data_IF_501385098971
#
_entry.id   IF_501385098971
#
_cell.length_a   1.000
_cell.length_b   1.000
_cell.length_c   1.000
_cell.angle_alpha   90.00
_cell.angle_beta   90.00
_cell.angle_gamma   90.00
#
_symmetry.space_group_name_H-M   'P 1'
#
loop_
_entity.id
_entity.type
_entity.pdbx_description
1 polymer ?
#
# COMPACT_ATOMS: atom_id res chain seq x y z
N UNK A 1 -35.12 23.64 23.14
CA UNK A 1 -34.44 23.75 21.58
C UNK A 1 -33.06 22.25 22.02
N UNK A 2 -34.18 21.63 21.74
CA UNK A 2 -32.59 20.02 21.90
C UNK A 2 -32.05 20.16 20.09
N UNK A 3 -30.79 20.32 19.92
CA UNK A 3 -29.89 20.35 18.90
C UNK A 3 -30.34 18.68 18.30
N UNK A 4 -31.40 18.61 17.19
CA UNK A 4 -31.10 16.64 16.70
C UNK A 4 -29.96 16.67 16.11
N UNK A 5 -28.35 15.90 17.42
CA UNK A 5 -27.47 15.78 16.94
C UNK A 5 -27.63 14.30 15.74
N UNK A 6 -27.67 14.60 14.40
CA UNK A 6 -27.72 13.35 13.47
C UNK A 6 -26.58 13.23 13.11
N UNK A 7 -25.72 11.82 13.65
CA UNK A 7 -24.92 11.38 13.41
C UNK A 7 -24.36 11.60 11.49
N UNK A 8 -23.91 12.61 11.23
CA UNK A 8 -23.25 12.44 10.25
C UNK A 8 -22.18 11.44 9.88
N UNK A 9 -22.48 10.34 9.20
CA UNK A 9 -21.79 9.21 9.15
C UNK A 9 -20.70 9.93 8.02
N UNK A 10 -19.16 10.14 8.12
CA UNK A 10 -18.11 10.62 7.44
C UNK A 10 -17.80 11.81 8.60
N UNK A 11 -18.21 12.59 9.28
CA UNK A 11 -17.69 13.81 9.98
C UNK A 11 -16.78 13.47 10.65
N UNK A 12 -15.98 12.24 11.13
CA UNK A 12 -15.10 11.24 11.59
C UNK A 12 -14.10 11.88 11.07
N UNK A 13 -14.05 11.89 9.88
CA UNK A 13 -13.16 12.29 8.97
C UNK A 13 -12.63 13.43 8.14
N UNK A 14 -13.09 14.25 8.59
CA UNK A 14 -12.75 15.34 8.69
C UNK A 14 -11.42 15.70 9.83
N UNK A 15 -10.55 16.45 8.77
CA UNK A 15 -9.27 16.62 9.67
C UNK A 15 -9.81 17.92 11.04
N UNK A 16 -9.15 18.16 12.27
CA UNK A 16 -9.67 18.88 13.25
C UNK A 16 -9.41 20.19 12.72
N UNK A 17 -8.52 20.97 11.99
CA UNK A 17 -8.23 22.10 11.05
C UNK A 17 -7.19 23.23 12.15
N UNK A 18 -6.47 21.71 13.22
CA UNK A 18 -5.34 22.29 14.09
C UNK A 18 -4.63 21.03 13.89
N UNK A 19 -2.86 21.31 13.72
CA UNK A 19 -2.28 20.02 14.55
C UNK A 19 -1.72 19.93 16.16
N UNK A 20 -2.09 18.98 15.89
CA UNK A 20 -1.97 18.61 17.74
C UNK A 20 -0.13 18.07 18.07
N UNK A 21 0.58 18.20 18.54
CA UNK A 21 1.91 18.00 18.89
C UNK A 21 2.00 16.40 18.06
N UNK A 22 1.17 15.90 18.46
CA UNK A 22 1.37 13.94 18.25
C UNK A 22 1.19 14.28 17.08
N UNK A 23 0.74 14.52 16.43
CA UNK A 23 -0.08 14.82 14.63
C UNK A 23 0.88 15.15 14.30
N UNK A 24 1.52 16.11 14.25
CA UNK A 24 3.01 16.59 13.38
C UNK A 24 3.99 15.65 13.97
N UNK A 25 4.24 14.76 14.85
CA UNK A 25 5.00 14.09 15.11
C UNK A 25 5.14 12.68 14.36
N UNK A 26 4.02 11.94 13.91
CA UNK A 26 3.39 11.45 13.07
C UNK A 26 3.66 11.71 11.46
N UNK A 27 3.12 12.95 11.70
CA UNK A 27 3.48 13.25 10.26
C UNK A 27 4.81 13.54 9.66
N UNK A 28 5.36 14.13 10.59
CA UNK A 28 6.76 14.16 10.07
C UNK A 28 7.75 12.60 10.41
N UNK A 29 7.01 12.01 10.96
CA UNK A 29 8.12 10.65 11.27
C UNK A 29 7.49 9.65 9.98
N UNK A 30 5.95 9.82 9.29
CA UNK A 30 5.47 8.61 8.32
C UNK A 30 6.27 9.83 6.77
N UNK A 31 6.31 11.13 7.01
CA UNK A 31 7.25 11.36 5.41
C UNK A 31 8.60 10.95 5.40
N UNK A 32 9.18 11.17 6.76
CA UNK A 32 10.30 10.67 6.74
C UNK A 32 11.03 9.15 6.07
N UNK A 33 10.18 8.56 7.04
CA UNK A 33 10.35 6.93 6.67
C UNK A 33 9.75 7.09 5.11
N UNK A 34 9.00 7.39 4.72
CA UNK A 34 8.13 7.37 3.11
C UNK A 34 9.48 8.06 2.21
N UNK A 35 10.75 8.82 2.81
CA UNK A 35 11.60 9.46 1.50
C UNK A 35 12.40 8.60 1.85
N UNK A 36 12.92 7.89 3.08
CA UNK A 36 14.14 7.00 3.38
C UNK A 36 13.89 5.74 2.08
N UNK A 37 12.73 5.43 2.41
CA UNK A 37 11.62 3.99 1.56
C UNK A 37 11.89 4.45 -0.19
N UNK A 38 11.60 5.33 -0.35
CA UNK A 38 11.78 5.42 -1.41
C UNK A 38 13.03 5.87 -1.88
N UNK A 39 14.25 5.97 -0.74
CA UNK A 39 15.45 6.17 -1.94
C UNK A 39 15.90 5.04 -1.61
N UNK A 40 15.54 3.97 -1.32
CA UNK A 40 15.80 2.28 -0.54
C UNK A 40 15.75 1.76 -2.71
N UNK A 41 14.33 1.90 -2.89
CA UNK A 41 13.65 1.48 -3.73
C UNK A 41 14.31 1.82 -4.89
N UNK A 42 14.83 3.37 -5.22
CA UNK A 42 15.73 3.60 -6.00
C UNK A 42 17.05 2.88 -6.14
N UNK A 43 17.80 2.99 -4.84
CA UNK A 43 18.90 2.51 -5.21
C UNK A 43 18.84 0.67 -5.39
N UNK A 44 17.64 -0.17 -4.98
CA UNK A 44 17.58 -1.12 -5.35
C UNK A 44 16.80 -1.33 -7.32
N UNK A 45 16.37 -0.72 -7.76
CA UNK A 45 16.59 -0.39 -8.93
C UNK A 45 17.82 0.55 -9.91
N UNK A 46 18.72 0.41 -9.33
CA UNK A 46 19.95 0.89 -9.84
C UNK A 46 21.24 -0.24 -9.79
N UNK A 47 20.77 -0.77 -8.49
CA UNK A 47 21.36 -2.43 -8.17
C UNK A 47 20.95 -3.51 -9.62
N UNK A 48 19.52 -3.28 -9.64
CA UNK A 48 19.41 -4.42 -10.84
C UNK A 48 19.81 -3.94 -12.23
N UNK A 49 20.13 -2.46 -12.60
CA UNK A 49 20.85 -2.00 -13.57
C UNK A 49 22.19 -2.07 -13.82
N UNK A 50 22.77 -2.08 -12.99
CA UNK A 50 24.34 -2.21 -12.83
C UNK A 50 24.72 -3.59 -12.68
N UNK A 51 24.19 -4.67 -12.39
CA UNK A 51 24.71 -6.03 -12.04
C UNK A 51 23.77 -7.41 -13.29
N UNK A 52 25.15 -7.27 -14.07
CA UNK A 52 24.58 -8.10 -15.13
C UNK A 52 24.30 -9.31 -14.87
N UNK A 53 24.40 -10.30 -13.40
CA UNK A 53 23.41 -11.33 -13.39
C UNK A 53 21.97 -11.16 -13.15
N UNK A 54 21.77 -9.79 -12.57
CA UNK A 54 20.18 -9.90 -13.14
C UNK A 54 19.48 -9.93 -14.56
N UNK A 55 20.21 -9.32 -15.54
CA UNK A 55 20.00 -10.03 -16.73
C UNK A 55 18.92 -10.98 -17.11
N UNK A 56 17.68 -12.05 -16.13
CA UNK A 56 17.18 -12.75 -16.00
C UNK A 56 15.83 -12.90 -15.64
N UNK A 57 15.18 -13.43 -15.46
CA UNK A 57 13.47 -13.53 -14.94
C UNK A 57 13.09 -12.99 -13.67
N UNK A 58 14.62 -13.59 -12.84
CA UNK A 58 14.42 -12.76 -11.52
C UNK A 58 15.37 -11.39 -11.06
N UNK A 59 15.82 -10.49 -12.12
CA UNK A 59 15.53 -8.89 -12.18
C UNK A 59 14.51 -8.48 -12.52
N UNK A 60 13.31 -8.90 -13.52
CA UNK A 60 12.48 -8.33 -13.62
C UNK A 60 11.46 -8.32 -12.36
N UNK A 61 10.87 -9.34 -12.01
CA UNK A 61 10.59 -9.52 -10.81
C UNK A 61 10.70 -8.52 -9.77
N UNK A 62 12.15 -8.61 -9.40
CA UNK A 62 12.77 -7.30 -8.32
C UNK A 62 12.08 -6.22 -8.74
N UNK A 63 12.73 -6.18 -9.88
CA UNK A 63 12.37 -4.44 -10.53
C UNK A 63 10.96 -4.55 -10.54
N UNK A 64 9.63 -5.04 -10.86
CA UNK A 64 8.71 -4.80 -10.57
C UNK A 64 7.94 -4.30 -9.11
N UNK A 65 8.82 -5.12 -8.51
CA UNK A 65 8.70 -5.29 -6.87
C UNK A 65 8.77 -3.36 -6.46
N UNK A 66 10.36 -3.42 -6.64
CA UNK A 66 11.20 -2.21 -6.46
C UNK A 66 9.93 -1.08 -6.72
N UNK A 67 9.61 -1.20 -8.22
CA UNK A 67 8.27 0.20 -8.66
C UNK A 67 7.45 0.39 -7.71
N UNK A 68 6.26 -0.62 -7.65
CA UNK A 68 5.59 -1.04 -6.77
C UNK A 68 5.53 -0.21 -5.60
N UNK A 69 6.64 -0.62 -5.03
CA UNK A 69 6.92 0.18 -3.49
C UNK A 69 7.61 1.60 -3.84
N UNK A 70 8.51 2.12 -4.50
CA UNK A 70 8.16 3.22 -5.25
C UNK A 70 6.73 4.28 -5.12
N UNK A 71 5.78 3.72 -5.67
CA UNK A 71 4.58 4.20 -6.14
C UNK A 71 3.80 4.46 -4.47
N UNK A 72 4.12 3.59 -3.97
CA UNK A 72 3.62 3.34 -2.39
C UNK A 72 3.51 4.50 -1.31
N UNK A 73 5.46 4.50 -1.47
CA UNK A 73 6.28 5.53 -1.04
C UNK A 73 5.97 6.72 -1.12
N UNK A 74 5.74 6.96 -2.55
CA UNK A 74 5.13 8.41 -3.29
C UNK A 74 4.14 8.86 -2.11
N UNK A 75 2.77 7.90 -2.55
CA UNK A 75 1.75 7.93 -1.61
C UNK A 75 1.25 8.69 -0.23
N UNK A 76 2.54 7.79 0.41
CA UNK A 76 2.90 7.89 1.79
C UNK A 76 3.25 9.12 1.96
N UNK A 77 4.38 9.62 1.29
CA UNK A 77 5.68 10.76 1.36
C UNK A 77 4.53 12.06 0.96
N UNK A 78 3.84 12.09 0.03
CA UNK A 78 3.55 12.93 -0.60
C UNK A 78 1.61 13.68 -0.37
N UNK A 79 1.05 12.42 -0.07
CA UNK A 79 -0.31 12.68 0.06
C UNK A 79 -0.89 12.43 2.11
N UNK A 80 0.01 11.04 2.91
CA UNK A 80 -0.08 10.67 4.23
C UNK A 80 0.21 11.44 4.63
N UNK A 81 1.72 11.85 5.25
CA UNK A 81 2.65 12.90 5.65
C UNK A 81 1.69 14.41 5.95
N UNK A 82 1.71 14.83 4.80
CA UNK A 82 1.22 16.57 4.48
C UNK A 82 -0.31 16.04 5.48
N UNK A 83 -1.23 15.35 4.82
CA UNK A 83 -2.55 15.69 5.11
C UNK A 83 -2.73 14.90 6.86
N UNK A 84 -1.23 14.44 7.81
CA UNK A 84 -1.13 14.23 8.92
C UNK A 84 -0.64 15.07 9.41
N UNK A 85 0.04 16.33 9.07
CA UNK A 85 0.12 17.56 9.52
C UNK A 85 -0.33 18.81 9.55
N UNK A 86 -1.52 19.07 8.21
CA UNK A 86 -1.86 19.89 8.00
C UNK A 86 -3.32 19.77 8.69
N UNK A 87 -3.62 18.48 9.04
CA UNK A 87 -5.63 18.26 9.32
C UNK A 87 -6.35 19.19 9.17
N UNK A 88 -6.59 19.35 7.16
CA UNK A 88 -7.04 20.10 6.79
C UNK A 88 -8.75 19.44 6.88
N UNK A 89 -9.04 21.03 6.76
CA UNK A 89 -10.88 20.72 7.58
C UNK A 89 -11.32 20.88 5.63
N UNK A 90 -12.90 20.23 5.67
CA UNK A 90 -13.21 20.36 4.27
C UNK A 90 -12.44 19.71 2.75
N UNK A 91 -12.15 18.68 3.29
CA UNK A 91 -10.85 17.94 2.54
C UNK A 91 -12.37 16.86 1.70
N UNK A 92 -12.49 16.62 0.40
CA UNK A 92 -13.12 15.99 -0.61
C UNK A 92 -12.79 14.48 -0.18
N UNK A 93 -13.77 13.72 0.94
CA UNK A 93 -13.90 11.86 0.68
C UNK A 93 -13.32 11.67 -0.30
N UNK A 94 -13.43 11.54 -1.41
CA UNK A 94 -13.20 10.54 -2.89
C UNK A 94 -11.96 10.77 -2.94
N UNK A 95 -11.04 12.15 -2.03
CA UNK A 95 -9.47 11.80 -2.99
C UNK A 95 -8.56 10.91 -1.95
N UNK A 96 -9.52 10.85 -0.46
CA UNK A 96 -8.69 10.25 0.52
C UNK A 96 -9.14 8.24 0.27
N UNK A 97 -10.29 8.41 -0.50
CA UNK A 97 -10.15 7.09 -0.98
C UNK A 97 -10.03 6.36 -1.91
N UNK A 98 -9.53 7.19 -3.33
CA UNK A 98 -8.89 7.28 -4.65
C UNK A 98 -7.19 6.77 -4.07
N UNK A 99 -6.48 7.43 -3.00
CA UNK A 99 -5.03 7.22 -2.59
C UNK A 99 -4.62 6.33 -2.05
N UNK A 100 -5.90 6.32 -1.02
CA UNK A 100 -5.78 4.55 0.14
C UNK A 100 -5.73 3.72 -1.11
N UNK A 101 -6.84 3.78 -2.42
CA UNK A 101 -6.74 2.39 -2.72
C UNK A 101 -5.74 2.43 -3.94
N UNK A 102 -4.90 3.54 -4.28
CA UNK A 102 -4.32 3.66 -5.08
C UNK A 102 -2.86 3.23 -4.11
N UNK A 103 -2.40 3.50 -2.75
CA UNK A 103 -1.67 2.83 -2.08
C UNK A 103 -1.73 0.86 -1.99
N UNK A 104 -3.12 0.90 -1.34
CA UNK A 104 -3.51 -0.81 -1.31
C UNK A 104 -3.00 -1.22 -2.38
N UNK A 105 -3.74 -1.32 -3.85
CA UNK A 105 -3.00 -2.23 -5.12
C UNK A 105 -1.80 -2.03 -5.03
N UNK A 106 -0.94 -1.00 -4.97
CA UNK A 106 0.38 -1.47 -5.29
C UNK A 106 1.60 -1.89 -3.92
N UNK A 107 0.97 -1.64 -2.91
CA UNK A 107 1.11 -2.69 -1.69
C UNK A 107 0.71 -4.25 -1.78
N UNK A 108 -0.13 -4.54 -1.81
CA UNK A 108 -0.64 -5.87 -2.61
C UNK A 108 0.31 -6.34 -3.91
N UNK A 109 0.16 -5.74 -4.84
CA UNK A 109 1.72 -5.91 -5.80
C UNK A 109 2.94 -6.57 -5.44
N UNK A 110 3.59 -5.41 -4.77
CA UNK A 110 4.62 -6.00 -3.86
C UNK A 110 4.68 -7.27 -2.96
N UNK A 111 3.69 -7.71 -2.41
CA UNK A 111 3.44 -8.73 -1.65
C UNK A 111 3.56 -9.93 -2.68
N UNK A 112 2.72 -10.12 -3.46
CA UNK A 112 3.03 -11.29 -4.71
C UNK A 112 4.16 -11.31 -5.37
N UNK A 113 4.43 -9.88 -5.62
CA UNK A 113 6.26 -10.05 -6.57
C UNK A 113 7.13 -10.75 -5.53
N UNK A 114 7.33 -10.48 -3.73
CA UNK A 114 7.62 -11.05 -2.89
C UNK A 114 7.79 -12.67 -2.88
N UNK A 115 6.40 -12.94 -2.94
CA UNK A 115 6.09 -14.25 -2.92
C UNK A 115 6.35 -15.10 -4.01
N UNK A 116 6.45 -14.52 -4.99
CA UNK A 116 7.17 -15.08 -6.47
C UNK A 116 8.43 -15.11 -6.53
N UNK A 117 9.00 -13.79 -5.92
CA UNK A 117 10.69 -14.04 -5.70
C UNK A 117 11.36 -15.15 -4.76
N UNK A 118 10.37 -15.53 -3.36
CA UNK A 118 10.47 -16.43 -2.74
C UNK A 118 10.64 -17.92 -3.48
N UNK A 119 9.49 -17.86 -3.91
CA UNK A 119 8.99 -19.04 -4.97
C UNK A 119 9.85 -19.56 -6.13
N UNK A 120 10.43 -18.48 -6.63
CA UNK A 120 11.95 -18.76 -7.60
C UNK A 120 13.12 -19.07 -6.93
N UNK A 121 13.19 -18.90 -5.73
CA UNK A 121 14.37 -19.20 -4.81
C UNK A 121 14.31 -20.35 -4.47
N UNK A 122 13.55 -20.64 -3.97
CA UNK A 122 12.94 -22.25 -3.61
C UNK A 122 12.85 -23.07 -4.78
N UNK A 123 12.61 -22.91 -5.47
CA UNK A 123 12.26 -23.83 -6.62
C UNK A 123 14.07 -24.03 -7.65
N UNK A 124 14.73 -23.32 -7.16
CA UNK A 124 16.13 -22.92 -7.53
C UNK A 124 16.92 -24.00 -7.08
N UNK A 125 16.35 -24.03 -5.93
CA UNK A 125 17.38 -25.11 -4.92
C UNK A 125 17.01 -26.60 -5.17
N UNK A 126 15.55 -27.05 -5.40
CA UNK A 126 15.09 -28.13 -5.02
C UNK A 126 14.45 -28.74 -6.65
N UNK A 127 14.89 -28.22 -7.41
CA UNK A 127 14.43 -28.38 -8.92
C UNK A 127 15.79 -27.53 -10.06
N UNK A 128 16.44 -27.71 -10.28
CA UNK A 128 17.46 -27.05 -10.94
C UNK A 128 17.59 -27.30 -11.78
N UNK A 129 17.27 -28.73 -12.06
CA UNK A 129 17.03 -29.08 -13.62
C UNK A 129 15.91 -28.47 -14.48
N UNK A 130 14.94 -28.47 -13.28
CA UNK A 130 13.71 -27.99 -14.32
C UNK A 130 13.09 -26.11 -14.65
N UNK A 131 14.21 -25.43 -13.73
CA UNK A 131 14.05 -23.68 -13.57
C UNK A 131 14.04 -23.29 -14.62
N UNK A 132 15.14 -23.70 -15.83
CA UNK A 132 15.01 -22.96 -17.17
C UNK A 132 13.64 -23.05 -17.98
N UNK A 133 12.77 -24.44 -17.30
CA UNK A 133 11.51 -24.74 -18.32
C UNK A 133 10.45 -23.48 -17.72
N UNK A 134 10.20 -23.50 -15.88
CA UNK A 134 9.13 -22.92 -15.08
C UNK A 134 9.50 -21.59 -15.10
N UNK A 135 10.93 -20.69 -14.87
CA UNK A 135 11.16 -19.41 -15.24
C UNK A 135 11.42 -18.63 -16.56
N UNK A 136 10.76 -19.45 -17.86
CA UNK A 136 10.66 -18.74 -19.10
C UNK A 136 10.47 -17.20 -19.03
N UNK A 137 10.68 -16.45 -19.76
CA UNK A 137 10.80 -14.95 -20.34
C UNK A 137 9.06 -14.57 -20.39
N UNK A 138 8.20 -15.52 -21.03
CA UNK A 138 6.89 -15.77 -20.97
C UNK A 138 5.77 -15.86 -19.83
N UNK A 139 6.60 -16.71 -19.22
CA UNK A 139 5.54 -17.01 -17.45
C UNK A 139 5.82 -16.33 -16.73
N UNK A 140 7.11 -15.35 -16.96
CA UNK A 140 7.47 -14.08 -15.94
C UNK A 140 6.18 -13.00 -16.27
N UNK A 141 6.21 -12.68 -17.07
CA UNK A 141 5.43 -11.57 -18.07
C UNK A 141 3.12 -12.07 -17.48
N UNK A 142 3.64 -13.32 -17.98
CA UNK A 142 1.88 -13.69 -17.67
C UNK A 142 1.74 -13.53 -16.36
N UNK A 143 2.76 -14.14 -15.00
CA UNK A 143 2.89 -13.99 -13.36
C UNK A 143 2.73 -12.42 -13.49
N UNK A 144 3.33 -11.37 -13.96
CA UNK A 144 3.21 -10.15 -13.37
C UNK A 144 2.02 -9.64 -13.97
N UNK A 145 1.45 -9.78 -15.29
CA UNK A 145 0.11 -8.90 -15.61
C UNK A 145 -0.67 -10.07 -15.02
N UNK A 146 -0.66 -10.97 -14.64
CA UNK A 146 -1.91 -11.56 -13.31
C UNK A 146 -1.68 -11.39 -11.98
N UNK A 147 -0.60 -10.80 -11.49
CA UNK A 147 -0.18 -10.22 -10.49
C UNK A 147 -1.07 -8.86 -10.15
N UNK A 148 -0.80 -8.00 -11.56
CA UNK A 148 -1.20 -6.84 -11.39
C UNK A 148 -2.91 -6.81 -11.24
N UNK A 149 -3.20 -7.60 -12.45
CA UNK A 149 -4.48 -8.48 -12.52
C UNK A 149 -5.40 -8.58 -11.07
N UNK A 150 -4.97 -8.99 -10.21
CA UNK A 150 -5.02 -9.75 -8.74
C UNK A 150 -4.79 -8.28 -8.15
N UNK A 151 -4.10 -7.58 -7.99
CA UNK A 151 -3.99 -6.32 -6.86
C UNK A 151 -4.90 -5.19 -7.56
N UNK A 152 -5.20 -5.54 -8.49
CA UNK A 152 -6.83 -4.20 -8.90
C UNK A 152 -8.05 -5.16 -7.91
N UNK A 153 -8.30 -6.40 -8.76
CA UNK A 153 -9.34 -6.92 -8.24
C UNK A 153 -10.31 -6.82 -6.84
N UNK A 154 -9.10 -6.70 -5.75
CA UNK A 154 -9.36 -7.08 -4.54
C UNK A 154 -9.60 -5.85 -4.24
N UNK A 155 -9.12 -4.57 -4.47
CA UNK A 155 -9.51 -3.30 -3.95
C UNK A 155 -11.07 -2.13 -4.20
N UNK A 156 -10.99 -3.34 -5.78
CA UNK A 156 -12.53 -3.25 -6.51
C UNK A 156 -13.94 -3.81 -6.06
N UNK A 157 -13.41 -5.15 -5.11
CA UNK A 157 -13.99 -5.73 -4.14
C UNK A 157 -14.32 -4.84 -3.11
N UNK A 158 -13.37 -4.01 -2.66
CA UNK A 158 -13.49 -3.21 -1.47
C UNK A 158 -14.95 -2.28 -1.52
N UNK A 159 -14.93 -2.07 -3.00
CA UNK A 159 -16.26 -0.51 -3.43
C UNK A 159 -17.42 -1.20 -3.51
N UNK A 160 -17.55 -2.59 -3.66
CA UNK A 160 -18.33 -3.09 -4.02
C UNK A 160 -19.35 -3.78 -2.73
N UNK A 161 -18.42 -4.15 -2.00
CA UNK A 161 -18.83 -4.76 -0.75
C UNK A 161 -18.42 -3.91 0.49
N UNK A 162 -19.96 -2.42 0.98
CA UNK A 162 -19.29 -1.53 2.03
C UNK A 162 -19.79 -2.34 3.16
N UNK A 163 -19.60 -3.77 3.55
CA UNK A 163 -19.52 -4.43 4.64
C UNK A 163 -18.88 -3.66 5.95
N UNK A 164 -18.17 -2.74 5.70
CA UNK A 164 -17.40 -2.54 7.23
C UNK A 164 -18.04 -1.56 7.87
N UNK A 165 -19.06 -0.81 6.63
CA UNK A 165 -19.62 0.45 7.72
C UNK A 165 -19.89 -0.20 9.13
N UNK A 166 -20.39 -1.57 8.94
CA UNK A 166 -20.86 -2.19 10.27
C UNK A 166 -20.02 -2.31 11.40
N UNK A 167 -18.58 -2.66 11.01
CA UNK A 167 -16.90 -2.32 12.13
C UNK A 167 -16.50 -1.37 12.53
N UNK A 168 -16.96 -0.07 12.32
CA UNK A 168 -16.83 1.23 12.60
C UNK A 168 -17.08 1.78 13.83
N UNK A 169 -18.57 0.87 14.35
CA UNK A 169 -19.74 0.97 15.14
C UNK A 169 -18.36 0.49 16.72
N UNK A 170 -17.84 1.80 17.58
CA UNK A 170 -17.55 1.53 18.82
C UNK A 170 -17.49 0.23 19.48
N UNK A 171 -18.52 -0.65 18.99
CA UNK A 171 -18.27 -1.74 19.66
C UNK A 171 -17.54 -3.16 19.40
N UNK A 172 -16.94 -2.88 18.05
CA UNK A 172 -16.40 -3.95 17.40
C UNK A 172 -14.52 -3.56 17.48
N UNK A 173 -13.77 -3.06 18.07
CA UNK A 173 -12.33 -2.85 18.92
C UNK A 173 -12.45 -3.80 18.97
N UNK A 174 -12.74 -5.21 19.48
CA UNK A 174 -12.29 -6.03 20.47
C UNK A 174 -11.72 -7.55 19.83
N UNK A 175 -11.80 -7.38 17.78
CA UNK A 175 -12.18 -8.75 17.74
C UNK A 175 -11.05 -9.06 16.44
N UNK A 176 -10.09 -7.86 16.19
CA UNK A 176 -9.16 -8.09 14.64
C UNK A 176 -7.61 -7.02 14.86
N UNK A 177 -7.61 -7.14 15.91
CA UNK A 177 -6.58 -6.35 16.47
C UNK A 177 -5.01 -5.89 15.38
N UNK A 178 -4.75 -6.75 14.37
CA UNK A 178 -3.56 -7.03 13.64
C UNK A 178 -3.98 -6.29 12.29
N UNK A 179 -4.45 -6.93 11.23
CA UNK A 179 -5.10 -6.14 10.10
C UNK A 179 -5.67 -4.51 10.03
N UNK A 180 -6.32 -4.25 11.38
CA UNK A 180 -7.27 -3.02 11.75
C UNK A 180 -6.91 -2.23 12.14
N UNK A 181 -5.14 -2.03 12.33
CA UNK A 181 -4.69 -1.01 12.96
C UNK A 181 -4.03 -0.17 11.75
N UNK A 182 -3.45 -1.28 10.93
CA UNK A 182 -2.79 -0.22 9.92
C UNK A 182 -3.83 0.41 8.94
N UNK A 183 -5.07 -0.70 8.89
CA UNK A 183 -6.46 0.30 7.97
C UNK A 183 -6.95 1.70 8.34
N UNK A 184 -6.92 1.62 10.12
CA UNK A 184 -7.29 2.43 10.72
C UNK A 184 -6.50 4.20 10.70
N UNK A 185 -5.23 3.25 11.47
CA UNK A 185 -4.15 4.19 10.81
C UNK A 185 -4.51 5.26 9.45
N UNK A 186 -4.20 4.24 8.71
CA UNK A 186 -3.94 4.81 7.30
C UNK A 186 -5.57 5.68 6.65
N UNK A 187 -6.79 4.78 7.30
CA UNK A 187 -8.06 5.70 7.23
C UNK A 187 -7.85 7.16 7.75
N UNK A 188 -7.19 7.14 9.01
CA UNK A 188 -7.47 8.65 9.86
C UNK A 188 -6.13 9.23 9.05
N UNK A 189 -5.22 8.71 8.56
CA UNK A 189 -4.33 9.24 7.76
C UNK A 189 -4.37 10.22 6.59
N UNK A 190 -5.61 9.26 6.11
CA UNK A 190 -5.86 9.71 4.79
C UNK A 190 -7.30 10.75 5.32
N UNK A 191 -7.34 10.90 5.89
CA UNK A 191 -8.83 12.21 6.13
C UNK A 191 -8.49 12.69 7.17
#
# INVERSE_FOLDING_TARGET
MAENSTFVYGSELQGRGYATRTDLIFGFMTTTFGAIAYGSAVLDLILIKNIKIFHSAFGFFWATRSVAEMFMDVSYALYTGPVTILQIKHMNPYVSIVVYHYAFTFAYLQCIMNLVIAMNRFVAVWFPMRYTTIFSKRICWFVAIFGGCQSISIPALYIIFPYQNIAYGPRARNLNGIFDCSYWALLKTYS
#
